data_IF_248447453039
#
_entry.id   IF_248447453039
#
_cell.length_a   1.000
_cell.length_b   1.000
_cell.length_c   1.000
_cell.angle_alpha   90.00
_cell.angle_beta   90.00
_cell.angle_gamma   90.00
#
_symmetry.space_group_name_H-M   'P 1'
#
loop_
_entity.id
_entity.type
_entity.pdbx_description
1 polymer ?
#
# COMPACT_ATOMS: atom_id res chain seq x y z
N UNK A 1 -19.22 -43.11 -15.83
CA UNK A 1 -19.12 -42.59 -14.86
C UNK A 1 -17.52 -41.93 -15.83
N UNK A 2 -16.58 -42.25 -16.36
CA UNK A 2 -15.15 -42.01 -16.87
C UNK A 2 -15.68 -40.73 -18.07
N UNK A 3 -16.62 -41.33 -18.90
CA UNK A 3 -17.02 -39.87 -19.43
C UNK A 3 -18.05 -39.05 -19.48
N UNK A 4 -18.69 -39.07 -18.65
CA UNK A 4 -19.27 -37.85 -17.54
C UNK A 4 -17.80 -36.97 -17.07
N UNK A 5 -16.72 -37.86 -16.43
CA UNK A 5 -15.91 -36.84 -15.72
C UNK A 5 -14.74 -35.92 -17.05
N UNK A 6 -14.96 -36.73 -18.31
CA UNK A 6 -14.32 -36.09 -19.52
C UNK A 6 -15.41 -34.99 -19.99
N UNK A 7 -16.45 -34.81 -19.72
CA UNK A 7 -17.06 -33.93 -20.70
C UNK A 7 -17.39 -32.90 -19.29
N UNK A 8 -17.75 -33.40 -18.09
CA UNK A 8 -17.13 -31.71 -16.99
C UNK A 8 -15.77 -31.34 -17.22
N UNK A 9 -14.77 -31.91 -17.40
CA UNK A 9 -13.69 -31.67 -17.68
C UNK A 9 -13.21 -30.75 -18.84
N UNK A 10 -14.12 -30.89 -19.84
CA UNK A 10 -14.29 -30.32 -21.23
C UNK A 10 -14.76 -29.08 -21.02
N UNK A 11 -15.79 -28.47 -20.34
CA UNK A 11 -16.84 -27.65 -19.91
C UNK A 11 -16.09 -26.88 -18.81
N UNK A 12 -15.53 -27.49 -17.76
CA UNK A 12 -14.72 -26.39 -16.92
C UNK A 12 -13.20 -25.79 -17.73
N UNK A 13 -12.69 -26.38 -18.24
CA UNK A 13 -11.82 -26.04 -19.52
C UNK A 13 -11.87 -24.92 -20.44
N UNK A 14 -13.25 -24.86 -20.82
CA UNK A 14 -13.88 -24.15 -21.75
C UNK A 14 -14.00 -22.60 -20.69
N UNK A 15 -14.61 -23.02 -19.53
CA UNK A 15 -15.11 -21.62 -18.67
C UNK A 15 -13.52 -21.46 -18.22
N UNK A 16 -12.69 -21.66 -17.82
CA UNK A 16 -11.69 -21.01 -17.90
C UNK A 16 -10.86 -20.54 -18.49
N UNK A 17 -10.95 -20.79 -19.75
CA UNK A 17 -10.50 -20.40 -21.18
C UNK A 17 -11.22 -18.82 -21.58
N UNK A 18 -12.62 -18.90 -21.66
CA UNK A 18 -13.37 -18.07 -21.34
C UNK A 18 -13.36 -16.99 -20.64
N UNK A 19 -13.07 -17.22 -19.34
CA UNK A 19 -12.84 -16.35 -18.09
C UNK A 19 -11.16 -15.87 -18.65
N UNK A 20 -10.36 -16.32 -19.11
CA UNK A 20 -9.12 -15.69 -19.63
C UNK A 20 -9.08 -14.56 -20.69
N UNK A 21 -9.71 -15.28 -21.88
CA UNK A 21 -10.55 -14.54 -23.04
C UNK A 21 -10.92 -12.85 -22.31
N UNK A 22 -11.36 -13.29 -21.48
CA UNK A 22 -12.52 -12.10 -21.34
C UNK A 22 -11.91 -10.89 -20.23
N UNK A 23 -10.68 -11.64 -19.34
CA UNK A 23 -9.92 -11.07 -18.74
C UNK A 23 -8.82 -10.56 -19.12
N UNK A 24 -8.35 -11.08 -20.25
CA UNK A 24 -7.48 -10.43 -21.04
C UNK A 24 -7.79 -10.35 -22.65
N UNK A 25 -8.56 -9.38 -23.04
CA UNK A 25 -8.87 -9.57 -24.67
C UNK A 25 -7.39 -9.09 -26.09
N UNK A 26 -6.01 -8.55 -25.27
CA UNK A 26 -5.31 -7.92 -26.18
C UNK A 26 -4.44 -8.87 -26.47
N UNK A 27 -4.61 -9.89 -25.59
CA UNK A 27 -2.99 -11.18 -24.93
C UNK A 27 -2.84 -11.67 -26.71
N UNK A 28 -1.33 -11.73 -27.11
CA UNK A 28 -1.66 -12.32 -28.31
C UNK A 28 -1.91 -13.27 -28.34
N UNK A 29 -2.46 -14.32 -29.77
CA UNK A 29 -2.78 -15.91 -29.84
C UNK A 29 -1.72 -16.41 -29.37
N UNK A 30 -0.25 -16.12 -29.54
CA UNK A 30 0.94 -16.63 -29.59
C UNK A 30 1.05 -16.61 -27.86
N UNK A 31 0.61 -16.36 -27.12
CA UNK A 31 1.11 -16.25 -25.79
C UNK A 31 -0.37 -17.80 -25.06
N UNK A 32 -1.35 -17.58 -26.19
CA UNK A 32 -2.47 -18.27 -25.33
C UNK A 32 -1.91 -19.80 -25.92
N UNK A 33 -1.61 -19.38 -27.38
CA UNK A 33 -0.93 -20.83 -28.11
C UNK A 33 -0.04 -21.47 -27.41
N UNK A 34 1.01 -20.74 -26.80
CA UNK A 34 1.93 -21.21 -25.74
C UNK A 34 1.64 -21.78 -24.64
N UNK A 35 0.64 -20.93 -24.17
CA UNK A 35 -0.01 -21.76 -22.42
C UNK A 35 -0.82 -22.86 -23.21
N UNK A 36 -1.67 -23.08 -24.05
CA UNK A 36 -2.22 -24.23 -24.50
C UNK A 36 -1.78 -25.28 -24.82
N UNK A 37 -0.89 -25.35 -25.27
CA UNK A 37 0.87 -26.39 -25.84
C UNK A 37 1.31 -26.89 -24.42
N UNK A 38 1.41 -26.08 -23.43
CA UNK A 38 2.01 -26.56 -21.97
C UNK A 38 1.07 -27.46 -21.10
N UNK A 39 -0.30 -26.89 -21.50
CA UNK A 39 -1.29 -27.37 -20.62
C UNK A 39 -1.50 -29.07 -20.89
N UNK A 40 -1.13 -29.79 -22.05
CA UNK A 40 -1.16 -30.99 -22.78
C UNK A 40 -0.90 -32.20 -21.73
N UNK A 41 0.20 -31.88 -20.63
CA UNK A 41 1.01 -33.18 -20.24
C UNK A 41 0.79 -33.57 -18.86
N UNK A 42 -0.47 -32.70 -18.30
CA UNK A 42 -0.47 -33.10 -16.44
C UNK A 42 -1.75 -32.49 -15.98
N UNK A 43 -3.48 -33.18 -16.56
CA UNK A 43 -4.50 -32.17 -16.26
C UNK A 43 -4.53 -31.78 -14.67
N UNK A 44 -4.21 -32.88 -13.72
CA UNK A 44 -4.79 -32.36 -12.17
C UNK A 44 -3.68 -31.44 -11.35
N UNK A 45 -2.36 -31.74 -11.57
CA UNK A 45 -1.60 -30.55 -11.69
C UNK A 45 -1.22 -29.09 -12.32
N UNK A 46 -2.18 -29.10 -13.33
CA UNK A 46 -2.05 -28.01 -13.76
C UNK A 46 -3.34 -26.96 -13.04
N UNK A 47 -4.24 -27.24 -12.81
CA UNK A 47 -5.01 -26.53 -12.01
C UNK A 47 -4.35 -25.29 -10.63
N UNK A 48 -4.07 -25.78 -10.32
CA UNK A 48 -3.16 -25.16 -9.11
C UNK A 48 -2.52 -24.09 -9.50
N UNK A 49 -1.73 -24.92 -10.47
CA UNK A 49 -0.22 -23.66 -11.11
C UNK A 49 -1.14 -22.73 -12.14
N UNK A 50 -2.25 -22.47 -12.71
CA UNK A 50 -3.17 -22.14 -13.28
C UNK A 50 -3.40 -21.00 -12.39
N UNK A 51 -4.28 -21.56 -10.75
CA UNK A 51 -5.25 -20.42 -10.39
C UNK A 51 -3.75 -19.55 -9.87
N UNK A 52 -2.68 -20.08 -9.37
CA UNK A 52 -1.55 -19.13 -8.80
C UNK A 52 -0.96 -18.49 -9.87
N UNK A 53 -0.83 -18.62 -11.31
CA UNK A 53 -0.45 -17.89 -12.40
C UNK A 53 -1.36 -16.61 -12.46
N UNK A 54 -2.47 -17.10 -12.51
CA UNK A 54 -3.86 -16.27 -12.54
C UNK A 54 -3.78 -14.91 -12.00
N UNK A 55 -3.57 -15.46 -10.30
CA UNK A 55 -3.46 -14.93 -9.13
C UNK A 55 -2.10 -13.89 -9.36
N UNK A 56 -0.99 -14.03 -9.72
CA UNK A 56 0.23 -13.34 -10.38
C UNK A 56 -0.43 -12.38 -11.32
N UNK A 57 -0.83 -12.99 -12.58
CA UNK A 57 -1.09 -11.95 -13.11
C UNK A 57 -2.57 -10.51 -12.95
N UNK A 58 -3.05 -11.30 -11.69
CA UNK A 58 -3.96 -9.80 -11.07
C UNK A 58 -2.93 -9.03 -10.13
N UNK A 59 -2.49 -9.60 -9.37
CA UNK A 59 -1.30 -9.09 -8.66
C UNK A 59 -0.65 -8.11 -8.84
N UNK A 60 -0.05 -8.97 -10.59
CA UNK A 60 1.46 -7.74 -10.83
C UNK A 60 1.35 -7.26 -12.74
N UNK A 61 -0.16 -7.77 -13.17
CA UNK A 61 -0.09 -7.61 -14.34
C UNK A 61 -0.36 -6.14 -15.05
N UNK A 62 -1.16 -5.44 -14.15
CA UNK A 62 -0.78 -4.12 -14.22
C UNK A 62 0.26 -3.01 -13.90
N UNK A 63 1.07 -3.63 -13.64
CA UNK A 63 2.57 -3.35 -12.79
C UNK A 63 3.99 -3.62 -13.69
N UNK A 64 3.89 -5.35 -14.30
CA UNK A 64 4.90 -5.51 -15.07
C UNK A 64 4.34 -5.87 -15.82
N UNK A 65 5.03 -6.39 -17.66
CA UNK A 65 4.93 -6.58 -18.57
C UNK A 65 4.11 -8.25 -18.26
N UNK A 66 3.06 -8.77 -18.87
CA UNK A 66 2.88 -10.14 -18.83
C UNK A 66 4.21 -10.97 -19.18
N UNK A 67 5.12 -10.93 -20.22
CA UNK A 67 6.04 -11.71 -20.16
C UNK A 67 6.66 -11.82 -19.21
N UNK A 68 6.98 -10.93 -18.60
CA UNK A 68 8.34 -10.93 -17.56
C UNK A 68 7.80 -11.68 -16.61
N UNK A 69 6.97 -11.60 -16.29
CA UNK A 69 5.82 -12.00 -14.99
C UNK A 69 5.38 -13.78 -15.41
N UNK A 70 5.40 -14.07 -16.38
CA UNK A 70 5.60 -15.24 -17.05
C UNK A 70 7.10 -16.17 -17.17
N UNK A 71 8.05 -15.62 -17.53
CA UNK A 71 9.08 -15.70 -17.47
C UNK A 71 9.33 -15.61 -16.11
N UNK A 72 9.34 -15.12 -15.29
CA UNK A 72 9.64 -15.13 -13.38
C UNK A 72 9.18 -16.08 -13.42
N UNK A 73 7.57 -16.67 -13.08
CA UNK A 73 7.54 -17.70 -13.33
C UNK A 73 7.81 -19.27 -14.08
N UNK A 74 8.21 -19.30 -14.95
CA UNK A 74 9.25 -20.23 -15.38
C UNK A 74 10.61 -20.28 -14.66
N UNK A 75 11.42 -19.16 -14.60
CA UNK A 75 12.27 -19.14 -13.75
C UNK A 75 12.14 -20.04 -12.26
N UNK A 76 11.31 -19.69 -11.75
CA UNK A 76 11.01 -20.18 -10.21
C UNK A 76 10.03 -21.53 -10.37
N UNK A 77 10.73 -22.23 -11.40
CA UNK A 77 10.19 -23.39 -11.13
C UNK A 77 8.55 -23.46 -11.30
N UNK A 78 7.87 -22.68 -11.16
CA UNK A 78 6.50 -22.78 -10.51
C UNK A 78 6.32 -22.86 -9.74
N UNK A 79 6.94 -22.04 -8.64
CA UNK A 79 6.79 -21.99 -6.87
C UNK A 79 6.09 -20.61 -7.04
N UNK A 80 4.78 -20.77 -6.92
CA UNK A 80 4.29 -19.26 -6.22
C UNK A 80 4.74 -18.07 -5.30
N UNK A 81 5.31 -18.73 -3.95
CA UNK A 81 5.48 -18.16 -2.79
C UNK A 81 7.17 -17.50 -3.99
N UNK A 82 7.95 -18.21 -4.35
CA UNK A 82 9.18 -17.84 -4.81
C UNK A 82 9.04 -16.37 -5.73
N UNK A 83 7.68 -16.92 -7.04
CA UNK A 83 7.48 -16.50 -8.41
C UNK A 83 7.66 -14.61 -7.48
N UNK A 84 6.59 -15.11 -6.92
CA UNK A 84 5.46 -13.91 -6.12
C UNK A 84 7.31 -12.91 -5.24
N UNK A 85 7.96 -13.47 -4.39
CA UNK A 85 8.62 -12.86 -3.78
C UNK A 85 9.82 -11.88 -5.07
N UNK A 86 9.81 -12.34 -5.93
CA UNK A 86 11.21 -12.39 -6.96
C UNK A 86 10.28 -10.85 -7.82
N UNK A 87 9.31 -11.24 -8.37
CA UNK A 87 8.35 -10.21 -8.63
C UNK A 87 8.65 -9.27 -7.72
N UNK A 88 7.88 -9.33 -6.93
CA UNK A 88 7.93 -7.98 -5.42
C UNK A 88 9.14 -7.27 -5.42
N UNK A 89 10.24 -8.24 -5.85
CA UNK A 89 11.74 -7.51 -5.41
C UNK A 89 12.11 -6.96 -6.36
N UNK A 90 11.93 -7.52 -8.05
CA UNK A 90 11.45 -6.35 -9.35
C UNK A 90 11.27 -5.37 -9.00
N UNK A 91 9.51 -5.28 -8.41
CA UNK A 91 8.55 -4.13 -8.40
C UNK A 91 9.52 -3.14 -6.95
N UNK A 92 10.33 -3.86 -6.34
CA UNK A 92 10.41 -2.50 -5.47
C UNK A 92 11.56 -1.61 -6.05
N UNK A 93 13.09 -2.84 -6.96
CA UNK A 93 13.71 -1.92 -7.32
C UNK A 93 13.42 -1.45 -8.67
N UNK A 94 12.22 -1.19 -9.52
CA UNK A 94 12.26 -0.60 -10.77
C UNK A 94 11.49 1.00 -9.67
N UNK A 95 11.95 1.38 -11.39
CA UNK A 95 11.88 3.51 -10.64
C UNK A 95 10.91 3.60 -10.30
N UNK A 96 10.30 4.05 -9.29
CA UNK A 96 8.89 4.46 -8.67
C UNK A 96 7.87 5.59 -10.16
N UNK A 97 9.51 6.33 -10.43
CA UNK A 97 8.56 7.34 -11.13
C UNK A 97 8.85 6.77 -12.80
N UNK A 98 8.79 5.73 -13.39
CA UNK A 98 8.56 5.49 -14.20
C UNK A 98 7.28 4.48 -14.26
N UNK A 99 6.79 4.01 -12.90
CA UNK A 99 5.37 3.24 -13.24
C UNK A 99 3.87 4.32 -12.89
N UNK A 100 3.36 4.24 -13.97
CA UNK A 100 2.82 5.23 -13.97
C UNK A 100 1.07 3.97 -13.88
N UNK A 101 0.57 4.63 -12.89
CA UNK A 101 -0.58 4.06 -12.60
C UNK A 101 -1.46 4.36 -14.14
N UNK A 102 -2.46 3.35 -14.63
CA UNK A 102 -3.43 3.42 -15.89
C UNK A 102 -4.19 4.61 -15.21
N UNK A 103 -4.39 5.63 -16.41
CA UNK A 103 -4.88 6.72 -16.07
C UNK A 103 -6.71 6.42 -16.12
N UNK A 104 -7.05 5.26 -16.75
CA UNK A 104 -8.27 4.95 -16.38
C UNK A 104 -8.63 4.20 -15.24
N UNK A 105 -7.81 3.47 -13.83
CA UNK A 105 -8.08 2.93 -12.78
C UNK A 105 -7.90 4.06 -11.90
N UNK A 106 -6.86 5.25 -12.12
CA UNK A 106 -6.31 6.23 -11.54
C UNK A 106 -7.89 7.26 -10.96
N UNK A 107 -8.29 7.25 -13.11
CA UNK A 107 -10.11 8.34 -12.41
C UNK A 107 -11.27 7.07 -11.78
N UNK A 108 -11.19 5.94 -11.72
CA UNK A 108 -12.12 5.47 -11.07
C UNK A 108 -11.90 5.19 -9.84
N UNK A 109 -10.89 5.05 -9.36
CA UNK A 109 -10.24 5.02 -7.97
C UNK A 109 -10.72 5.59 -7.19
N UNK A 110 -10.37 7.53 -7.66
CA UNK A 110 -10.36 9.03 -7.43
C UNK A 110 -11.84 9.28 -7.14
N UNK A 111 -12.88 8.34 -8.18
CA UNK A 111 -14.53 8.88 -8.02
C UNK A 111 -14.64 7.95 -6.93
N UNK A 112 -14.63 6.65 -6.98
CA UNK A 112 -15.34 5.71 -6.49
C UNK A 112 -14.46 6.11 -4.59
N UNK A 113 -13.50 6.21 -4.48
CA UNK A 113 -12.94 6.49 -2.98
C UNK A 113 -13.49 8.00 -2.23
N UNK A 114 -13.75 9.09 -3.56
CA UNK A 114 -14.48 10.48 -3.16
C UNK A 114 -16.00 9.85 -2.39
N UNK A 115 -16.61 9.11 -3.73
CA UNK A 115 -18.20 8.60 -3.04
C UNK A 115 -17.90 8.16 -1.78
N UNK A 116 -17.54 7.16 -1.44
CA UNK A 116 -17.70 5.95 -0.82
C UNK A 116 -16.88 6.98 0.91
N UNK A 117 -15.85 8.05 0.59
CA UNK A 117 -15.50 8.82 1.80
C UNK A 117 -16.64 10.23 2.30
N UNK A 118 -17.62 10.18 1.65
CA UNK A 118 -18.65 11.09 2.06
C UNK A 118 -19.45 10.77 2.31
N UNK A 119 -19.94 9.62 2.43
CA UNK A 119 -21.22 8.31 2.71
C UNK A 119 -20.50 8.17 3.86
N UNK A 120 -19.56 7.70 4.09
CA UNK A 120 -18.90 7.06 5.58
C UNK A 120 -18.62 7.93 6.47
N UNK A 121 -18.12 9.46 5.88
CA UNK A 121 -17.90 10.85 6.80
C UNK A 121 -19.08 11.54 7.19
N UNK A 122 -19.86 11.59 6.42
CA UNK A 122 -21.36 11.90 6.43
C UNK A 122 -22.55 11.02 6.66
N UNK A 123 -22.62 9.90 7.22
CA UNK A 123 -23.74 8.98 6.56
C UNK A 123 -25.12 9.27 7.06
N UNK A 124 -25.61 10.07 8.14
CA UNK A 124 -26.73 11.10 7.95
C UNK A 124 -27.45 12.40 7.32
N UNK A 125 -26.22 12.32 6.03
CA UNK A 125 -26.41 13.33 5.51
C UNK A 125 -26.91 13.37 3.90
N UNK A 126 -28.07 13.11 3.35
CA UNK A 126 -28.46 12.59 2.49
C UNK A 126 -28.41 13.10 1.35
N UNK A 127 -27.74 14.46 1.37
CA UNK A 127 -27.20 14.68 0.12
C UNK A 127 -25.85 13.70 -0.50
N UNK A 128 -25.35 13.18 0.22
CA UNK A 128 -24.36 12.08 0.12
C UNK A 128 -24.85 10.99 -0.16
N UNK A 129 -25.96 10.86 -0.48
CA UNK A 129 -26.64 9.47 -0.70
C UNK A 129 -27.59 9.83 -1.94
N UNK A 130 -26.89 10.93 -2.80
CA UNK A 130 -27.75 10.83 -4.20
C UNK A 130 -26.34 11.65 -5.24
N UNK A 131 -25.78 11.33 -6.10
CA UNK A 131 -25.24 11.15 -7.02
C UNK A 131 -26.02 11.72 -8.44
N UNK A 132 -25.80 13.16 -8.48
CA UNK A 132 -26.76 13.23 -10.07
C UNK A 132 -25.76 12.99 -10.74
N UNK A 133 -26.39 12.15 -12.07
CA UNK A 133 -25.97 11.88 -13.28
C UNK A 133 -25.08 13.08 -14.00
N UNK A 134 -25.57 13.91 -14.48
CA UNK A 134 -25.54 14.71 -15.51
C UNK A 134 -23.91 15.55 -14.57
N UNK A 135 -23.76 15.63 -13.11
CA UNK A 135 -22.33 16.00 -12.27
C UNK A 135 -21.40 14.84 -12.43
N UNK A 136 -21.66 13.90 -12.79
CA UNK A 136 -21.19 12.92 -12.33
C UNK A 136 -20.24 12.56 -13.67
N UNK A 137 -21.10 12.54 -15.11
CA UNK A 137 -20.78 12.39 -16.56
C UNK A 137 -19.62 13.74 -16.26
N UNK A 138 -20.27 15.04 -16.54
CA UNK A 138 -19.53 16.05 -16.59
C UNK A 138 -17.87 15.89 -16.16
N UNK A 139 -18.20 15.45 -14.41
CA UNK A 139 -16.46 16.17 -13.62
C UNK A 139 -15.75 14.58 -14.51
N UNK A 140 -16.31 13.18 -15.16
CA UNK A 140 -15.23 12.25 -15.89
C UNK A 140 -15.21 12.90 -17.20
N UNK A 141 -15.99 13.14 -18.04
CA UNK A 141 -15.82 13.72 -19.11
C UNK A 141 -14.52 14.78 -19.42
N UNK A 142 -14.61 15.50 -18.39
CA UNK A 142 -13.51 16.87 -18.18
C UNK A 142 -12.22 16.27 -17.66
N UNK A 143 -12.38 15.05 -16.57
CA UNK A 143 -10.67 14.26 -16.29
C UNK A 143 -10.75 13.33 -17.56
N UNK A 144 -11.14 12.47 -17.58
CA UNK A 144 -11.21 11.64 -19.45
C UNK A 144 -10.64 13.15 -20.87
N UNK A 145 -11.10 13.95 -20.72
CA UNK A 145 -10.64 14.92 -22.00
C UNK A 145 -8.88 14.94 -21.71
N UNK A 146 -8.93 15.46 -19.82
CA UNK A 146 -7.74 16.05 -19.62
C UNK A 146 -6.18 15.04 -20.14
N UNK A 147 -6.85 13.63 -19.88
CA UNK A 147 -5.16 12.65 -20.42
C UNK A 147 -5.86 11.88 -21.58
N UNK A 148 -6.63 12.24 -22.17
CA UNK A 148 -6.80 11.53 -23.46
C UNK A 148 -7.54 9.93 -23.76
N UNK A 149 -8.45 10.12 -22.71
CA UNK A 149 -8.89 8.74 -22.50
C UNK A 149 -10.11 8.41 -22.75
N UNK A 150 -10.88 7.23 -23.23
CA UNK A 150 -12.38 6.98 -23.82
C UNK A 150 -12.84 7.29 -22.35
N UNK A 151 -14.48 8.06 -22.62
CA UNK A 151 -15.59 8.43 -21.12
C UNK A 151 -16.53 7.07 -21.15
N UNK A 152 -16.61 6.57 -22.07
CA UNK A 152 -17.75 5.84 -22.31
C UNK A 152 -17.90 4.43 -20.97
N UNK A 153 -16.20 3.97 -21.50
CA UNK A 153 -15.64 2.55 -20.68
C UNK A 153 -15.58 3.08 -19.23
N UNK A 154 -14.99 4.03 -18.74
CA UNK A 154 -15.08 4.89 -17.20
C UNK A 154 -16.41 4.70 -16.66
N UNK A 155 -17.36 5.65 -17.25
CA UNK A 155 -18.57 6.14 -17.04
C UNK A 155 -19.42 4.59 -16.94
N UNK A 156 -19.37 3.89 -17.64
CA UNK A 156 -19.83 2.49 -17.31
C UNK A 156 -19.56 1.39 -16.04
N UNK A 157 -18.16 1.38 -16.14
CA UNK A 157 -17.66 0.77 -15.42
C UNK A 157 -17.88 1.26 -13.40
N UNK A 158 -18.08 2.59 -13.55
CA UNK A 158 -18.91 3.56 -12.34
C UNK A 158 -20.08 3.04 -12.23
N UNK A 159 -20.83 3.42 -13.15
CA UNK A 159 -21.83 2.74 -12.88
C UNK A 159 -22.24 1.19 -12.29
N UNK A 160 -21.23 0.53 -13.27
CA UNK A 160 -21.68 -1.22 -12.74
C UNK A 160 -21.13 -1.13 -10.76
N UNK A 161 -20.11 -0.06 -10.72
CA UNK A 161 -19.91 -0.26 -9.38
C UNK A 161 -21.10 0.55 -8.45
N UNK A 162 -21.34 1.54 -8.93
CA UNK A 162 -21.94 2.34 -8.03
C UNK A 162 -23.76 1.34 -7.72
N UNK A 163 -24.01 0.44 -8.53
CA UNK A 163 -25.18 -0.75 -8.04
C UNK A 163 -24.42 -1.85 -7.55
N UNK A 164 -23.20 -2.04 -7.94
CA UNK A 164 -22.68 -3.09 -6.86
C UNK A 164 -22.68 -2.78 -5.14
N UNK A 165 -22.46 -1.31 -5.27
CA UNK A 165 -22.54 -1.03 -3.40
C UNK A 165 -23.84 -0.92 -3.50
N UNK A 166 -24.85 -0.44 -3.84
CA UNK A 166 -25.90 -0.55 -3.54
C UNK A 166 -26.78 1.19 -3.97
N UNK A 167 -26.01 1.84 -4.70
CA UNK A 167 -26.73 2.49 -5.31
C UNK A 167 -27.87 2.22 -6.57
N UNK A 168 -29.43 2.66 -6.86
CA UNK A 168 -29.91 2.64 -7.75
C UNK A 168 -30.53 3.96 -8.60
N UNK A 169 -30.67 3.99 -9.96
CA UNK A 169 -31.29 4.98 -10.75
C UNK A 169 -32.84 5.48 -10.26
N UNK A 170 -32.88 6.71 -9.90
CA UNK A 170 -34.49 6.96 -9.53
C UNK A 170 -35.32 7.51 -11.03
N UNK A 171 -36.66 7.77 -11.17
CA UNK A 171 -36.71 8.64 -11.95
C UNK A 171 -36.71 9.52 -13.25
N UNK A 172 -35.03 10.28 -12.14
CA UNK A 172 -34.52 11.35 -12.81
C UNK A 172 -33.71 10.78 -13.05
N UNK A 173 -33.27 9.57 -13.34
CA UNK A 173 -31.93 8.98 -13.61
C UNK A 173 -30.32 9.35 -12.53
N UNK A 174 -31.05 10.24 -11.86
CA UNK A 174 -29.71 10.46 -11.02
C UNK A 174 -29.90 9.07 -10.16
N UNK A 175 -28.55 8.85 -9.43
CA UNK A 175 -28.92 7.64 -8.35
C UNK A 175 -28.61 8.23 -6.72
N UNK A 176 -29.58 7.18 -6.42
CA UNK A 176 -30.06 7.31 -4.89
C UNK A 176 -29.42 5.97 -4.72
N UNK A 177 -28.63 6.00 -3.06
CA UNK A 177 -28.08 5.08 -2.46
C UNK A 177 -29.43 4.49 -1.12
N UNK A 178 -29.85 3.50 -1.92
CA UNK A 178 -31.21 2.75 -1.20
C UNK A 178 -30.86 2.28 -0.13
N UNK A 179 -30.88 2.69 1.18
CA UNK A 179 -30.54 1.84 2.16
C UNK A 179 -30.66 2.84 3.46
N UNK A 180 -31.70 2.48 4.43
CA UNK A 180 -31.54 2.58 6.00
C UNK A 180 -30.84 1.87 6.27
N UNK A 181 -29.91 0.80 6.16
CA UNK A 181 -29.69 -0.56 6.79
C UNK A 181 -28.05 -1.33 6.01
N UNK A 182 -28.12 -0.38 4.93
CA UNK A 182 -26.37 -0.80 4.49
C UNK A 182 -25.32 -1.10 5.71
N UNK A 183 -24.82 -1.99 6.16
CA UNK A 183 -23.65 -2.31 6.90
C UNK A 183 -22.38 -1.44 6.70
N UNK A 184 -21.83 -0.31 7.19
CA UNK A 184 -20.89 0.42 6.90
C UNK A 184 -19.70 -0.32 7.63
N UNK A 185 -19.49 -1.49 7.18
CA UNK A 185 -18.62 -2.80 7.26
C UNK A 185 -18.07 -3.46 6.15
N UNK A 186 -18.86 -2.84 5.19
CA UNK A 186 -19.40 -3.64 4.06
C UNK A 186 -19.05 -1.97 2.81
N UNK A 187 -19.14 -0.85 2.94
CA UNK A 187 -18.70 0.33 2.64
C UNK A 187 -17.08 0.61 3.25
N UNK A 188 -16.99 0.47 4.33
CA UNK A 188 -15.53 0.18 4.58
C UNK A 188 -14.80 -0.74 3.65
N UNK A 189 -15.32 -2.19 3.63
CA UNK A 189 -14.25 -3.52 2.88
C UNK A 189 -13.82 -2.56 1.14
N UNK A 190 -15.51 -1.95 0.71
CA UNK A 190 -15.13 -1.01 -0.29
C UNK A 190 -14.13 0.00 -0.63
N UNK A 191 -14.70 0.60 0.51
CA UNK A 191 -13.29 1.65 0.59
C UNK A 191 -11.74 1.73 0.75
N UNK A 192 -11.76 -0.20 1.43
CA UNK A 192 -10.26 -0.79 1.87
C UNK A 192 -9.69 -1.19 -0.08
N UNK A 193 -10.72 -2.07 -0.70
CA UNK A 193 -10.73 -2.33 -1.96
C UNK A 193 -10.17 -1.61 -2.66
N UNK A 194 -10.73 0.27 -2.76
CA UNK A 194 -10.24 1.08 -3.51
C UNK A 194 -9.01 1.74 -3.19
N UNK A 195 -8.99 2.19 -2.20
CA UNK A 195 -7.73 2.62 -1.58
C UNK A 195 -6.17 1.57 -1.72
N UNK A 196 -6.66 0.39 -1.53
CA UNK A 196 -5.15 -0.53 -2.60
C UNK A 196 -4.87 -0.91 -3.29
N UNK A 197 -5.81 0.12 -4.11
CA UNK A 197 -5.58 0.20 -5.63
C UNK A 197 -4.23 1.13 -6.00
N UNK A 198 -3.80 2.42 -4.84
CA UNK A 198 -2.82 3.11 -5.12
C UNK A 198 -1.62 2.57 -5.29
N UNK A 199 -1.03 2.95 -6.60
CA UNK A 199 0.61 2.92 -6.58
C UNK A 199 1.28 2.24 -5.74
N UNK A 200 1.06 3.43 -4.28
CA UNK A 200 2.03 2.92 -3.09
C UNK A 200 1.72 1.91 -1.98
N UNK A 201 0.72 1.30 -2.27
CA UNK A 201 0.24 0.44 -1.67
C UNK A 201 1.04 -1.57 -2.28
N UNK A 202 1.04 -0.86 -3.41
CA UNK A 202 1.23 -2.00 -4.71
C UNK A 202 3.00 -1.91 -4.59
N UNK A 203 3.18 -0.78 -4.41
CA UNK A 203 5.30 -0.84 -4.69
C UNK A 203 6.37 -0.10 -3.36
N UNK A 204 5.80 0.23 -2.66
CA UNK A 204 6.29 0.97 -1.42
C UNK A 204 6.42 0.43 -0.11
N UNK A 205 4.99 -0.40 0.17
CA UNK A 205 5.32 -0.75 1.64
C UNK A 205 5.63 -2.48 1.51
N UNK A 206 6.84 -2.88 1.11
CA UNK A 206 7.62 -4.01 1.59
C UNK A 206 7.18 -4.37 2.92
N UNK A 207 6.86 -3.92 3.93
CA UNK A 207 6.36 -3.66 5.21
C UNK A 207 4.75 -4.48 4.99
N UNK A 208 4.12 -5.29 5.55
CA UNK A 208 2.61 -5.68 5.83
C UNK A 208 2.16 -3.87 6.42
N UNK A 209 1.42 -3.82 5.73
CA UNK A 209 0.68 -2.42 6.18
C UNK A 209 -0.42 -3.01 7.37
N UNK A 210 -0.22 -2.00 8.44
CA UNK A 210 -0.92 -3.07 9.71
C UNK A 210 -2.11 -2.55 9.33
N UNK A 211 -2.92 -3.81 9.50
CA UNK A 211 -4.78 -3.03 9.05
C UNK A 211 -5.52 -2.98 10.46
N UNK A 212 -4.75 -3.54 11.34
CA UNK A 212 -5.02 -2.91 12.77
C UNK A 212 -4.37 -1.81 13.85
N UNK A 213 -4.51 -0.96 14.54
CA UNK A 213 -4.26 -0.17 15.37
C UNK A 213 -5.31 -0.10 16.61
N UNK A 214 -3.94 0.05 17.28
CA UNK A 214 -4.72 1.23 18.46
C UNK A 214 -4.59 2.42 19.09
N UNK A 215 -5.18 3.23 18.78
CA UNK A 215 -5.17 5.00 18.89
C UNK A 215 -5.28 5.50 20.39
N UNK A 216 -4.15 5.92 20.53
CA UNK A 216 -5.24 7.23 22.31
C UNK A 216 -5.97 8.36 21.46
N UNK A 217 -7.59 7.98 22.20
CA UNK A 217 -8.00 9.19 21.32
C UNK A 217 -9.07 9.42 22.92
N UNK A 218 -8.94 10.62 23.79
CA UNK A 218 -9.63 11.56 24.80
C UNK A 218 -8.92 10.44 25.81
N UNK A 219 -7.74 9.98 25.52
CA UNK A 219 -7.15 9.34 27.08
C UNK A 219 -7.39 7.88 26.89
N UNK A 220 -8.27 7.63 25.90
CA UNK A 220 -8.23 5.97 25.98
C UNK A 220 -7.93 5.66 25.19
N UNK A 221 -6.85 4.13 24.89
CA UNK A 221 -6.84 3.56 23.79
C UNK A 221 -8.03 2.68 23.28
N UNK A 222 -8.35 2.87 21.52
CA UNK A 222 -9.17 2.44 20.95
C UNK A 222 -8.82 1.67 19.66
N UNK A 223 -9.24 0.23 19.77
CA UNK A 223 -9.37 0.05 18.29
C UNK A 223 -9.22 0.16 17.42
N UNK A 224 -8.63 0.04 16.01
CA UNK A 224 -9.42 0.90 14.69
C UNK A 224 -8.56 -0.14 13.21
N UNK A 225 -9.66 -0.57 12.37
CA UNK A 225 -8.48 -0.63 11.55
C UNK A 225 -8.40 0.64 10.66
N UNK A 226 -6.93 0.55 10.01
CA UNK A 226 -6.31 1.39 9.22
C UNK A 226 -5.80 1.37 8.07
N UNK A 227 -6.58 2.33 7.18
CA UNK A 227 -5.60 2.44 6.06
C UNK A 227 -5.07 3.97 5.68
N UNK A 228 -4.11 3.83 4.84
CA UNK A 228 -3.08 5.36 4.46
C UNK A 228 -3.50 5.79 3.13
N UNK A 229 -4.22 6.78 2.99
CA UNK A 229 -4.35 7.30 1.97
C UNK A 229 -3.12 8.63 1.72
N UNK A 230 -2.52 8.16 0.19
CA UNK A 230 -0.91 8.59 0.74
C UNK A 230 -0.97 9.95 -0.56
N UNK A 231 -1.94 10.01 -1.58
CA UNK A 231 -2.46 10.37 -2.16
C UNK A 231 -3.00 11.69 -1.51
N UNK A 232 -3.34 11.81 -0.23
CA UNK A 232 -4.03 12.82 0.56
C UNK A 232 -3.54 13.04 1.67
N UNK A 233 -2.05 12.36 1.80
CA UNK A 233 -1.21 12.51 3.22
C UNK A 233 -1.98 12.45 4.54
N UNK A 234 -3.00 11.17 4.55
CA UNK A 234 -4.27 10.87 5.60
C UNK A 234 -3.98 9.68 6.32
N UNK A 235 -4.49 9.48 7.04
CA UNK A 235 -4.54 7.96 7.89
C UNK A 235 -6.27 8.22 8.37
N UNK A 236 -6.71 7.07 7.50
CA UNK A 236 -8.30 6.62 7.81
C UNK A 236 -7.93 5.51 8.98
N UNK A 237 -9.14 5.57 9.86
CA UNK A 237 -9.30 4.85 10.90
C UNK A 237 -10.72 4.68 10.99
N UNK A 238 -11.08 3.33 11.00
CA UNK A 238 -12.42 2.95 11.46
C UNK A 238 -12.89 2.08 12.43
N UNK A 239 -13.25 2.68 13.13
CA UNK A 239 -13.94 1.98 14.49
C UNK A 239 -15.27 1.50 14.43
N UNK A 240 -15.03 -0.14 14.64
CA UNK A 240 -15.79 -1.44 14.16
C UNK A 240 -17.09 -1.00 15.16
N UNK A 241 -17.08 -1.04 16.08
CA UNK A 241 -17.62 -0.98 17.69
C UNK A 241 -18.93 0.25 17.12
N UNK A 242 -17.96 1.45 16.74
CA UNK A 242 -18.91 2.86 16.51
C UNK A 242 -19.77 3.01 15.47
N UNK A 243 -18.85 2.61 14.23
CA UNK A 243 -19.24 2.17 12.79
C UNK A 243 -18.92 3.55 12.61
N UNK A 244 -17.68 4.19 12.81
CA UNK A 244 -17.60 5.57 12.81
C UNK A 244 -16.23 5.33 12.11
N UNK A 245 -15.68 6.45 10.78
CA UNK A 245 -14.30 6.75 10.70
C UNK A 245 -13.75 8.12 11.08
N UNK A 246 -12.40 8.39 11.19
CA UNK A 246 -12.01 9.26 11.48
C UNK A 246 -10.42 9.49 10.63
N UNK A 247 -9.99 10.57 9.91
CA UNK A 247 -9.48 11.12 9.68
C UNK A 247 -8.42 11.66 9.94
N UNK A 248 -7.10 11.23 10.07
CA UNK A 248 -5.60 11.54 10.60
C UNK A 248 -4.92 12.62 9.26
N UNK A 249 -4.65 14.04 9.62
CA UNK A 249 -4.00 14.68 8.54
C UNK A 249 -2.33 14.74 8.85
N UNK A 250 -1.80 13.87 8.34
CA UNK A 250 -0.64 13.23 8.61
C UNK A 250 0.41 14.82 8.00
N UNK A 251 0.64 14.86 6.75
CA UNK A 251 1.24 16.47 6.08
C UNK A 251 0.35 17.18 5.17
N UNK A 252 0.96 17.91 4.71
CA UNK A 252 0.17 18.59 3.55
C UNK A 252 -0.79 18.07 2.52
N UNK A 253 -2.08 18.25 2.79
CA UNK A 253 -2.68 17.32 1.20
C UNK A 253 -2.60 17.61 0.38
N UNK A 254 -2.07 18.99 -0.38
CA UNK A 254 -1.48 19.14 -1.45
C UNK A 254 -0.43 18.38 -1.99
N UNK A 255 -0.27 17.80 -2.95
CA UNK A 255 0.49 16.69 -3.82
C UNK A 255 1.96 17.27 -3.89
N UNK A 256 1.86 18.11 -4.17
CA UNK A 256 3.01 19.27 -4.68
C UNK A 256 3.83 19.63 -3.78
N UNK A 257 3.37 20.24 -2.12
CA UNK A 257 4.34 20.03 -1.51
C UNK A 257 5.28 19.00 -1.21
N UNK A 258 6.31 19.35 -1.32
CA UNK A 258 7.63 18.34 -0.48
C UNK A 258 6.94 18.69 0.99
N UNK A 259 7.60 17.11 1.53
CA UNK A 259 6.85 16.82 3.31
C UNK A 259 8.45 16.09 3.70
N UNK A 260 8.57 16.78 5.19
CA UNK A 260 9.68 16.61 5.58
C UNK A 260 9.80 16.57 7.16
N UNK A 261 8.01 16.73 7.70
CA UNK A 261 7.90 17.15 9.31
C UNK A 261 7.39 15.84 9.99
N UNK A 262 6.93 14.44 8.89
CA UNK A 262 6.01 13.70 9.38
C UNK A 262 7.24 12.86 10.32
N UNK A 263 7.06 13.17 12.17
CA UNK A 263 7.92 13.00 12.77
C UNK A 263 7.36 11.73 13.45
N UNK A 264 8.36 10.82 13.82
CA UNK A 264 8.62 9.56 14.26
C UNK A 264 9.14 8.67 15.81
N UNK A 265 8.06 8.95 16.44
CA UNK A 265 9.44 8.52 17.98
C UNK A 265 8.40 7.43 18.40
N UNK A 266 9.33 6.44 18.83
CA UNK A 266 9.35 4.95 19.21
C UNK A 266 9.75 4.76 20.79
N UNK A 267 8.48 4.61 21.59
CA UNK A 267 8.56 4.04 22.94
C UNK A 267 7.75 2.99 23.19
N UNK A 268 8.43 2.48 24.54
CA UNK A 268 7.78 1.13 24.89
C UNK A 268 6.62 2.07 26.40
N UNK A 269 5.77 1.02 26.45
CA UNK A 269 4.53 1.30 27.52
C UNK A 269 4.26 0.14 28.38
N UNK A 270 4.38 0.36 29.54
CA UNK A 270 4.29 -0.99 30.05
C UNK A 270 2.49 -0.51 31.08
N UNK A 271 2.13 -1.37 30.64
CA UNK A 271 0.52 -0.64 31.65
C UNK A 271 0.84 -2.53 33.32
N UNK A 272 1.66 -1.77 33.83
CA UNK A 272 1.79 -2.28 35.19
C UNK A 272 0.18 -2.90 35.98
N UNK A 273 -0.44 -1.56 35.65
CA UNK A 273 -1.82 -1.88 36.46
C UNK A 273 -2.67 -2.76 35.98
N UNK A 274 -2.80 -2.65 34.54
CA UNK A 274 -4.37 -3.57 34.47
C UNK A 274 -3.78 -5.22 33.86
N UNK A 275 -3.08 -4.78 33.01
CA UNK A 275 -2.35 -6.17 32.10
C UNK A 275 -1.29 -6.87 32.50
N UNK A 276 -0.43 -6.09 32.60
CA UNK A 276 1.32 -6.41 32.95
C UNK A 276 1.25 -6.66 31.34
N UNK A 277 1.20 -6.35 30.79
CA UNK A 277 1.70 -5.92 28.77
C UNK A 277 2.52 -4.91 28.81
N UNK A 278 3.56 -5.58 27.73
CA UNK A 278 4.23 -4.28 27.43
C UNK A 278 4.11 -4.21 25.97
N UNK A 279 3.76 -2.96 25.63
CA UNK A 279 2.98 -2.37 24.46
C UNK A 279 4.37 -1.12 23.66
N UNK A 280 4.54 -1.81 22.24
CA UNK A 280 5.32 -0.60 21.42
C UNK A 280 4.43 0.07 20.71
N UNK A 281 5.13 1.06 21.14
CA UNK A 281 4.12 2.33 20.89
C UNK A 281 5.16 3.18 19.91
N UNK A 282 3.91 4.10 19.05
CA UNK A 282 4.67 5.12 18.19
C UNK A 282 4.09 6.43 18.44
N UNK A 283 4.64 7.52 18.61
CA UNK A 283 4.32 8.80 18.78
C UNK A 283 3.97 9.53 16.91
N UNK A 284 3.16 10.01 16.54
CA UNK A 284 2.93 10.66 15.03
C UNK A 284 2.97 12.09 15.44
N UNK A 285 3.86 13.14 14.66
CA UNK A 285 3.84 14.45 14.93
C UNK A 285 3.71 14.77 16.33
N UNK A 286 4.11 14.26 17.29
CA UNK A 286 4.14 14.62 18.60
C UNK A 286 2.59 14.70 19.60
N UNK A 287 1.33 14.34 18.41
CA UNK A 287 -0.25 14.46 18.46
C UNK A 287 -0.54 12.81 18.82
N UNK A 288 -0.47 12.40 17.77
CA UNK A 288 -1.61 11.21 17.91
C UNK A 288 -0.34 9.32 18.77
N UNK A 289 -0.75 9.08 19.38
CA UNK A 289 -0.07 7.89 20.00
C UNK A 289 -1.20 6.19 19.79
N UNK A 290 0.24 6.60 19.12
CA UNK A 290 -0.42 4.04 18.65
C UNK A 290 0.10 3.26 19.50
N UNK A 291 -0.01 2.10 20.02
CA UNK A 291 0.06 1.34 20.64
C UNK A 291 0.12 -0.18 19.65
N UNK A 292 0.77 -0.94 19.40
CA UNK A 292 0.79 -2.20 18.90
C UNK A 292 1.00 -3.39 19.74
N UNK A 293 0.28 -4.68 19.10
CA UNK A 293 0.71 -5.64 20.59
C UNK A 293 1.83 -6.62 20.42
N UNK A 294 2.58 -6.44 19.30
CA UNK A 294 4.30 -6.54 18.74
C UNK A 294 4.74 -6.01 18.11
N UNK A 295 6.32 -6.06 18.28
CA UNK A 295 7.17 -5.43 17.69
C UNK A 295 7.17 -5.30 16.42
N UNK A 296 7.14 -6.46 15.29
CA UNK A 296 7.20 -6.30 14.08
C UNK A 296 5.83 -5.22 13.32
N UNK A 297 4.95 -4.98 14.05
CA UNK A 297 3.39 -4.28 13.83
C UNK A 297 4.08 -2.58 14.36
N UNK A 298 5.18 -2.33 14.84
CA UNK A 298 5.15 -1.23 14.96
C UNK A 298 6.87 -0.24 14.00
N UNK A 299 7.62 -1.55 14.10
CA UNK A 299 8.20 -1.17 12.57
C UNK A 299 7.50 -1.13 11.30
N UNK A 300 6.70 -1.93 10.89
CA UNK A 300 5.50 -1.49 9.77
C UNK A 300 4.83 -1.06 9.82
N UNK A 301 4.34 -0.35 11.13
CA UNK A 301 3.74 1.13 10.98
C UNK A 301 4.34 2.26 10.93
N UNK A 302 5.64 2.25 11.86
CA UNK A 302 6.83 3.41 11.28
C UNK A 302 6.95 3.15 9.81
N UNK A 303 7.10 2.36 8.87
CA UNK A 303 7.31 2.41 7.53
C UNK A 303 6.47 2.53 6.79
N UNK A 304 5.33 2.41 6.91
CA UNK A 304 3.89 3.13 6.11
C UNK A 304 4.23 4.35 6.55
N UNK A 305 4.00 4.79 7.83
CA UNK A 305 4.27 6.41 7.86
C UNK A 305 5.28 7.39 7.36
N UNK A 306 6.41 6.82 7.32
CA UNK A 306 7.35 7.16 6.88
C UNK A 306 7.42 8.07 5.22
N UNK A 307 6.92 6.72 4.60
CA UNK A 307 6.42 7.27 3.39
C UNK A 307 5.65 8.38 2.90
N UNK A 308 4.95 9.26 4.07
CA UNK A 308 4.58 10.38 3.82
C UNK A 308 5.66 11.27 3.71
N UNK A 309 7.11 11.02 4.07
CA UNK A 309 7.93 11.77 4.13
C UNK A 309 8.76 12.09 1.96
N UNK A 310 9.23 13.02 2.08
CA UNK A 310 10.11 12.75 0.41
C UNK A 310 11.54 12.54 0.76
N UNK A 311 12.15 12.57 2.03
CA UNK A 311 13.34 12.09 1.85
C UNK A 311 13.28 11.08 2.68
N UNK A 312 13.85 9.85 3.14
CA UNK A 312 13.90 8.67 3.82
C UNK A 312 15.22 8.07 3.66
N UNK A 313 16.01 7.73 4.67
CA UNK A 313 16.68 7.07 4.95
C UNK A 313 16.00 4.86 4.78
N UNK A 314 16.56 4.16 4.62
CA UNK A 314 16.32 2.77 4.54
C UNK A 314 17.58 2.10 4.98
N UNK A 315 17.58 1.31 6.27
CA UNK A 315 18.45 0.98 7.00
C UNK A 315 18.34 -0.85 6.61
N UNK A 316 18.73 -1.62 7.86
CA UNK A 316 18.62 -3.34 7.52
C UNK A 316 19.40 -3.64 9.37
N UNK A 317 18.42 -3.96 9.95
CA UNK A 317 18.46 -5.20 10.86
C UNK A 317 19.22 -5.97 11.26
N UNK A 318 19.63 -6.99 11.90
CA UNK A 318 20.43 -8.09 12.05
C UNK A 318 19.17 -9.32 11.82
N UNK A 319 18.05 -9.22 11.67
CA UNK A 319 16.92 -10.20 10.92
C UNK A 319 17.12 -9.76 9.77
N UNK A 320 17.75 -9.04 8.85
CA UNK A 320 17.94 -8.28 7.65
C UNK A 320 16.48 -7.94 7.09
N UNK A 321 15.75 -7.00 8.38
CA UNK A 321 14.49 -6.53 8.04
C UNK A 321 14.88 -5.01 7.76
N UNK A 322 14.10 -4.34 6.55
CA UNK A 322 14.31 -3.24 6.34
C UNK A 322 13.32 -2.15 6.74
N UNK A 323 14.10 -0.83 7.15
CA UNK A 323 13.10 -0.42 8.34
C UNK A 323 13.17 1.26 7.19
N UNK A 324 12.36 1.76 7.51
CA UNK A 324 12.50 2.93 6.75
C UNK A 324 12.34 4.66 8.18
N UNK A 325 13.42 5.20 7.35
CA UNK A 325 13.35 6.65 8.89
C UNK A 325 13.11 7.81 7.76
N UNK A 326 12.17 8.59 8.65
CA UNK A 326 11.77 9.52 7.93
C UNK A 326 12.48 10.48 8.62
N UNK A 327 13.68 11.68 7.61
CA UNK A 327 14.53 12.60 8.74
C UNK A 327 14.57 13.90 7.75
N UNK A 328 14.61 14.56 8.26
CA UNK A 328 14.62 16.27 7.47
C UNK A 328 15.71 16.41 7.37
N UNK A 329 16.09 16.84 5.18
CA UNK A 329 17.44 16.66 5.11
C UNK A 329 17.93 18.23 5.60
N UNK A 330 17.12 19.23 5.63
CA UNK A 330 17.56 20.52 5.45
C UNK A 330 17.61 21.10 7.20
N UNK A 331 17.21 20.22 7.91
CA UNK A 331 17.20 20.55 9.39
C UNK A 331 18.44 19.84 10.03
N UNK A 332 18.38 18.49 9.58
CA UNK A 332 19.18 17.55 10.56
C UNK A 332 20.72 17.20 9.64
N UNK A 333 21.48 16.83 10.46
CA UNK A 333 23.12 16.80 10.42
C UNK A 333 22.92 15.25 10.13
N UNK A 334 23.81 14.57 9.30
CA UNK A 334 24.31 13.20 9.01
C UNK A 334 24.55 12.54 10.56
N UNK A 335 24.87 12.63 11.48
CA UNK A 335 25.65 12.60 13.30
C UNK A 335 24.24 12.36 13.66
N UNK A 336 23.28 13.78 13.65
CA UNK A 336 22.08 13.11 14.34
C UNK A 336 21.13 11.91 13.66
N UNK A 337 21.17 12.38 12.15
CA UNK A 337 20.43 11.19 11.72
C UNK A 337 20.95 9.81 12.31
N UNK A 338 22.16 9.72 12.18
CA UNK A 338 22.85 8.25 12.77
C UNK A 338 22.38 8.20 13.97
N UNK A 339 22.54 8.94 14.73
CA UNK A 339 22.03 8.63 16.77
C UNK A 339 20.87 8.93 16.66
N UNK A 340 20.01 9.44 16.25
CA UNK A 340 17.71 9.10 15.74
C UNK A 340 17.91 7.33 15.49
N UNK A 341 18.57 7.17 14.56
CA UNK A 341 18.67 5.95 13.70
C UNK A 341 18.96 4.81 15.28
N UNK A 342 20.11 5.09 15.74
CA UNK A 342 20.98 4.40 17.01
C UNK A 342 19.55 4.24 17.99
N UNK A 343 18.89 5.34 18.24
CA UNK A 343 18.48 5.71 19.58
C UNK A 343 16.91 4.81 18.90
N UNK A 344 16.41 4.53 17.84
CA UNK A 344 14.92 3.71 17.54
C UNK A 344 15.47 2.15 18.11
N UNK A 345 16.72 1.83 17.13
CA UNK A 345 16.90 0.56 17.54
C UNK A 345 17.55 0.25 19.18
N UNK A 346 18.06 1.26 20.15
CA UNK A 346 17.69 0.88 21.71
C UNK A 346 16.76 0.71 21.91
N UNK A 347 15.88 1.49 21.42
CA UNK A 347 14.36 1.41 21.83
C UNK A 347 13.58 0.19 21.73
N UNK A 348 13.94 -0.30 20.37
CA UNK A 348 13.24 -2.42 19.60
C UNK A 348 14.10 -2.74 20.88
N UNK A 349 15.31 -2.80 21.06
CA UNK A 349 16.16 -3.73 21.99
C UNK A 349 15.86 -3.73 23.05
N UNK A 350 15.34 -2.70 23.90
CA UNK A 350 14.79 -2.62 25.18
C UNK A 350 13.57 -3.43 24.89
N UNK A 351 12.20 -2.97 23.83
CA UNK A 351 11.01 -3.34 23.70
C UNK A 351 11.38 -5.40 23.93
N UNK A 352 12.65 -5.80 22.92
CA UNK A 352 12.12 -7.22 22.89
C UNK A 352 13.17 -8.13 24.01
N UNK A 353 14.05 -7.63 24.12
CA UNK A 353 15.20 -7.87 25.23
C UNK A 353 15.35 -7.62 26.61
N UNK A 354 14.73 -6.28 26.96
CA UNK A 354 14.68 -5.53 28.21
C UNK A 354 16.26 -5.24 28.24
N UNK A 355 16.95 -4.68 27.28
CA UNK A 355 18.21 -4.12 27.15
C UNK A 355 18.20 -2.45 26.92
N UNK A 356 19.42 -1.81 27.66
CA UNK A 356 19.00 -0.39 27.64
C UNK A 356 20.35 0.04 26.87
N UNK A 357 21.19 -0.95 26.43
CA UNK A 357 22.24 -1.02 25.73
C UNK A 357 22.49 -1.55 24.21
N UNK A 358 22.71 -1.39 23.12
CA UNK A 358 23.13 -2.04 22.23
C UNK A 358 24.58 -2.75 22.32
N UNK A 359 23.95 -3.86 21.90
CA UNK A 359 25.25 -4.57 22.11
C UNK A 359 26.70 -4.26 21.55
N UNK A 360 25.65 -4.13 19.72
CA UNK A 360 26.82 -3.54 18.75
C UNK A 360 25.90 -2.34 17.98
N UNK A 361 26.51 -1.40 17.57
CA UNK A 361 25.96 -0.49 15.85
C UNK A 361 27.29 0.28 15.43
N UNK A 362 27.32 -0.27 14.78
CA UNK A 362 28.16 0.00 13.63
C UNK A 362 27.56 0.18 11.79
N UNK A 363 28.08 1.77 11.47
CA UNK A 363 28.10 1.58 9.98
C UNK A 363 28.93 1.14 9.06
N UNK A 364 28.71 0.46 7.95
CA UNK A 364 29.48 0.32 7.26
C UNK A 364 29.55 1.05 5.70
N UNK A 365 29.56 2.56 5.97
CA UNK A 365 30.12 3.38 5.01
C UNK A 365 30.60 3.27 3.42
N UNK A 366 31.19 2.34 3.26
CA UNK A 366 31.12 1.25 2.17
C UNK A 366 30.58 1.21 1.39
N UNK A 367 29.13 0.54 1.98
CA UNK A 367 28.06 0.07 1.52
C UNK A 367 26.86 1.07 1.49
N UNK A 368 27.03 2.12 1.70
CA UNK A 368 25.58 3.00 2.08
C UNK A 368 25.56 3.20 0.22
N UNK A 369 24.18 3.71 -0.15
CA UNK A 369 23.85 4.43 -1.27
C UNK A 369 23.01 5.55 -1.47
N UNK A 370 23.93 6.40 -1.94
CA UNK A 370 25.05 6.52 -2.72
C UNK A 370 26.10 6.56 -1.50
N UNK A 371 27.52 6.43 -1.76
CA UNK A 371 28.50 6.03 -1.17
C UNK A 371 28.67 7.22 -0.47
N UNK A 372 29.32 7.45 0.74
CA UNK A 372 29.46 8.59 1.79
C UNK A 372 30.67 8.46 2.42
N UNK A 373 31.69 9.53 2.24
CA UNK A 373 32.72 9.53 2.79
C UNK A 373 33.05 9.20 3.93
N UNK A 374 33.81 8.27 4.84
CA UNK A 374 33.84 7.62 5.80
C UNK A 374 34.49 9.09 7.14
N UNK A 375 34.79 9.69 6.42
CA UNK A 375 35.36 11.24 7.03
C UNK A 375 34.26 11.80 7.56
N UNK A 376 33.11 11.86 7.15
CA UNK A 376 31.52 12.75 7.45
C UNK A 376 31.31 12.27 8.78
N UNK A 377 31.63 11.27 9.68
CA UNK A 377 31.41 10.51 10.44
C UNK A 377 31.38 11.75 11.85
N UNK A 378 32.44 12.67 11.98
CA UNK A 378 32.51 13.21 13.03
C UNK A 378 32.04 14.91 12.60
N UNK A 379 31.54 15.20 11.61
CA UNK A 379 31.33 16.08 10.75
C UNK A 379 29.78 16.51 10.75
N UNK A 380 29.54 18.08 11.61
CA UNK A 380 28.04 18.04 11.20
C UNK A 380 27.10 18.74 10.55
N UNK A 381 28.22 18.10 9.09
CA UNK A 381 27.50 18.15 7.68
C UNK A 381 26.06 17.89 7.74
N UNK A 382 25.26 18.27 6.86
CA UNK A 382 23.71 18.60 6.73
C UNK A 382 22.96 17.52 5.91
N UNK A 383 22.42 16.61 6.11
CA UNK A 383 22.25 15.86 5.13
C UNK A 383 21.44 16.18 3.11
N UNK A 384 21.02 17.96 3.56
CA UNK A 384 20.75 18.30 2.26
C UNK A 384 22.63 18.39 1.78
N UNK A 385 23.43 18.91 1.82
CA UNK A 385 24.76 19.03 1.74
C UNK A 385 25.10 18.01 1.06
N UNK A 386 24.80 16.61 1.38
CA UNK A 386 25.62 15.27 1.40
C UNK A 386 24.41 14.92 -0.14
N UNK A 387 23.20 15.13 -0.27
CA UNK A 387 22.38 14.33 -1.12
C UNK A 387 21.86 15.55 -2.47
N UNK A 388 22.35 16.43 -2.49
CA UNK A 388 21.32 17.83 -2.70
C UNK A 388 21.87 17.65 -4.61
N UNK A 389 22.87 17.05 -4.50
CA UNK A 389 23.50 16.73 -6.26
C UNK A 389 22.96 15.32 -6.70
N UNK A 390 21.85 15.06 -6.02
CA UNK A 390 21.07 13.35 -6.65
C UNK A 390 20.38 13.96 -7.52
N UNK A 391 20.03 12.87 -8.29
CA UNK A 391 18.68 13.03 -9.17
C UNK A 391 17.71 12.84 -8.74
N UNK A 392 16.03 14.19 -8.72
CA UNK A 392 15.02 14.03 -8.03
C UNK A 392 15.19 14.09 -6.28
N UNK A 393 16.39 14.97 -6.00
CA UNK A 393 16.13 15.59 -4.73
C UNK A 393 15.64 16.90 -4.64
N UNK A 394 14.46 16.71 -3.39
CA UNK A 394 14.95 16.23 -1.91
C UNK A 394 13.77 14.80 -2.04
N UNK A 395 13.37 14.47 -2.80
CA UNK A 395 12.35 13.02 -3.48
C UNK A 395 13.09 12.36 -3.58
N UNK A 396 13.92 11.82 -2.57
CA UNK A 396 14.93 10.20 -2.76
C UNK A 396 14.82 9.59 -1.89
N UNK A 397 15.11 8.29 -2.09
CA UNK A 397 15.60 6.66 -0.96
C UNK A 397 16.85 6.77 -0.64
N UNK A 398 17.66 7.29 0.41
CA UNK A 398 19.09 6.37 0.51
C UNK A 398 18.84 5.37 1.70
N UNK A 399 20.13 4.54 1.15
CA UNK A 399 20.35 3.48 2.16
C UNK A 399 21.20 3.23 2.83
N UNK A 400 21.61 3.09 4.09
CA UNK A 400 22.62 3.35 5.41
C UNK A 400 22.66 1.73 5.59
N UNK A 401 23.77 1.07 4.94
CA UNK A 401 24.08 -0.39 5.69
C UNK A 401 24.35 -0.44 7.36
N UNK A 402 23.52 -0.51 8.59
CA UNK A 402 23.58 -0.67 9.66
C UNK A 402 23.91 -1.61 10.30
N UNK A 403 25.17 -2.25 10.73
CA UNK A 403 25.15 -3.80 12.00
C UNK A 403 24.97 -2.77 13.34
N UNK A 404 23.37 -3.36 13.72
CA UNK A 404 22.81 -3.39 14.57
C UNK A 404 22.96 -4.47 15.66
#
# INVERSE_FOLDING_TARGET
MIFLKRILFLNLYFIMLTQLQQSFPDTSEEIISDILKWFKQNVEKTKDHQYHLVMLFKDFGTKLEKIMISQTWKNYNQIYIDTREKLKNICATSNLNELKEGNELKISREMCLHILWNILKYPKHIKYHQINKQALYNYLSLKCHTLGIELEQIYTDIENWLENIGFKKGYDDNWYYQYDHIPFSWLWKCYLYWITQQTMYLYKTRSHIPKRVYMLSNGKWKYYESVFDYEHRTIMLFDENKFKIKSLQVGNPKKSSLEFNVHIQWYNDIDINHTHSKWACLILNHIWHFRTLKNIYICDLSNCVSEFNSFHVIWKDRDNRTHKESLNPYSMTFKQGIQHVKHKLQMRDHFIFGADELILFECEFDKFKPAISSKLNDSDVLLHDIYKHLPHYPIIQVHWEILS
#
